data_IF_979253362546
#
_entry.id   IF_979253362546
#
_cell.length_a   1.000
_cell.length_b   1.000
_cell.length_c   1.000
_cell.angle_alpha   90.00
_cell.angle_beta   90.00
_cell.angle_gamma   90.00
#
_symmetry.space_group_name_H-M   'P 1'
#
loop_
_entity.id
_entity.type
_entity.pdbx_description
1 polymer ?
#
# COMPACT_ATOMS: atom_id res chain seq x y z
N UNK A 1 -5.32 2.67 16.05
CA UNK A 1 -4.91 2.40 14.71
C UNK A 1 -3.29 3.01 14.69
N UNK A 2 -2.58 2.29 14.20
CA UNK A 2 -0.73 2.87 14.07
C UNK A 2 -0.50 2.52 12.51
N UNK A 3 0.03 4.09 11.83
CA UNK A 3 0.43 3.70 10.66
C UNK A 3 2.01 4.17 10.51
N UNK A 4 2.89 3.00 10.07
CA UNK A 4 4.21 3.55 9.93
C UNK A 4 5.16 3.24 8.51
N UNK A 5 5.47 4.37 7.55
CA UNK A 5 6.24 4.51 6.25
C UNK A 5 6.90 3.92 6.37
N UNK A 6 6.93 3.18 5.64
CA UNK A 6 8.85 2.23 5.66
C UNK A 6 9.67 3.01 4.23
N UNK A 7 8.84 3.64 3.53
CA UNK A 7 9.80 4.13 2.05
C UNK A 7 8.65 3.60 0.93
N UNK A 8 9.23 4.58 -0.10
CA UNK A 8 8.28 4.03 -1.50
C UNK A 8 7.21 4.12 -1.57
N UNK A 9 6.14 2.82 -1.65
CA UNK A 9 5.12 2.65 -1.54
C UNK A 9 4.44 1.25 -0.05
N UNK A 10 5.94 1.09 0.93
CA UNK A 10 6.05 0.08 1.94
C UNK A 10 5.62 0.69 3.24
N UNK A 11 4.77 0.12 3.69
CA UNK A 11 3.63 0.54 5.20
C UNK A 11 3.68 -0.34 6.29
N UNK A 12 3.57 -0.48 7.21
CA UNK A 12 3.32 -1.27 8.21
C UNK A 12 1.99 -0.75 8.85
N UNK A 13 0.58 -1.16 8.79
CA UNK A 13 -0.38 -0.86 9.46
C UNK A 13 -0.69 -1.54 10.90
N UNK A 14 -1.02 -1.29 11.60
CA UNK A 14 -1.30 -1.72 12.75
C UNK A 14 -2.86 -1.43 13.53
N UNK A 15 -3.77 -2.53 13.36
CA UNK A 15 -4.96 -2.39 13.27
C UNK A 15 -5.62 -3.96 13.74
N UNK A 16 -6.61 -3.70 14.51
CA UNK A 16 -7.05 -4.98 15.58
C UNK A 16 -6.53 -5.78 15.81
N UNK A 17 -5.26 -5.37 16.68
CA UNK A 17 -3.93 -6.24 17.04
C UNK A 17 -3.67 -6.88 15.75
N UNK A 18 -3.61 -6.96 14.68
CA UNK A 18 -3.24 -7.11 13.58
C UNK A 18 -1.73 -6.38 12.68
N UNK A 19 -0.58 -6.43 12.78
CA UNK A 19 0.16 -6.04 12.24
C UNK A 19 0.62 -6.50 10.64
N UNK A 20 -0.22 -5.53 9.63
CA UNK A 20 -0.10 -6.19 8.09
C UNK A 20 1.15 -5.05 7.82
N UNK A 21 2.11 -5.82 7.03
CA UNK A 21 2.80 -5.53 5.85
C UNK A 21 2.40 -4.92 4.72
N UNK A 22 2.33 -3.58 3.96
CA UNK A 22 1.63 -3.54 2.79
C UNK A 22 3.51 -3.21 1.74
N UNK A 23 3.28 -4.06 1.00
CA UNK A 23 4.69 -3.89 0.05
C UNK A 23 5.97 -3.77 0.44
N UNK A 24 6.23 -4.13 1.31
CA UNK A 24 7.50 -4.29 2.03
C UNK A 24 8.64 -4.08 1.30
N UNK A 25 9.48 -3.37 0.86
CA UNK A 25 10.32 -3.19 -0.03
C UNK A 25 11.45 -2.48 0.54
N UNK A 26 12.63 -3.04 1.09
CA UNK A 26 13.85 -2.72 2.50
C UNK A 26 14.78 -2.81 1.30
N UNK A 27 15.07 -4.12 0.75
CA UNK A 27 17.03 -4.20 0.28
C UNK A 27 17.08 -3.53 -1.12
N UNK A 28 17.93 -2.51 -1.61
CA UNK A 28 17.93 -1.61 -2.53
C UNK A 28 17.19 -0.64 -2.43
N UNK A 29 15.59 -0.12 -1.29
CA UNK A 29 15.65 1.22 -1.45
C UNK A 29 16.24 1.76 -0.32
N UNK A 30 16.45 3.42 -1.31
CA UNK A 30 17.99 3.83 -0.86
C UNK A 30 17.25 4.98 0.58
N UNK A 31 15.82 4.25 0.56
CA UNK A 31 15.61 5.52 1.82
C UNK A 31 15.11 5.17 2.76
N UNK A 32 15.01 3.62 2.65
CA UNK A 32 14.66 2.74 3.90
C UNK A 32 16.27 2.79 5.06
N UNK A 33 15.91 3.22 6.33
CA UNK A 33 17.33 3.25 6.87
C UNK A 33 17.62 1.67 7.42
N UNK A 34 19.16 2.09 7.03
CA UNK A 34 20.22 0.51 7.19
C UNK A 34 20.00 0.29 8.90
N UNK A 35 20.09 -1.42 9.01
CA UNK A 35 19.92 -1.59 9.96
C UNK A 35 18.37 -1.76 11.07
N UNK A 36 17.28 -0.75 10.52
CA UNK A 36 16.00 -1.18 11.40
C UNK A 36 14.77 -2.00 10.68
N UNK A 37 15.27 -3.01 9.93
CA UNK A 37 14.06 -4.31 8.93
C UNK A 37 13.67 -4.54 10.41
N UNK A 38 14.78 -5.62 11.31
CA UNK A 38 14.05 -6.01 12.43
C UNK A 38 12.83 -5.46 13.36
N UNK A 39 13.17 -4.11 13.58
CA UNK A 39 11.84 -3.44 13.91
C UNK A 39 10.52 -3.42 13.00
N UNK A 40 11.09 -3.08 11.46
CA UNK A 40 9.71 -2.42 10.56
C UNK A 40 9.34 -4.03 10.60
N UNK A 41 9.54 -5.42 10.37
CA UNK A 41 8.77 -6.53 10.62
C UNK A 41 8.28 -6.94 11.91
N UNK A 42 8.46 -6.26 13.13
CA UNK A 42 8.63 -7.23 14.49
C UNK A 42 7.18 -7.20 14.45
N UNK A 43 6.69 -8.36 15.06
CA UNK A 43 5.17 -8.34 15.15
C UNK A 43 4.19 -8.77 13.89
N UNK A 44 4.75 -8.85 12.60
CA UNK A 44 3.92 -8.34 11.69
C UNK A 44 3.20 -10.47 11.50
N UNK A 45 2.19 -10.18 10.97
CA UNK A 45 0.79 -10.88 10.68
C UNK A 45 0.66 -11.70 9.80
N UNK A 46 0.55 -10.59 8.81
CA UNK A 46 0.50 -10.61 7.02
C UNK A 46 1.25 -9.48 6.36
N UNK A 47 1.91 -10.38 5.36
CA UNK A 47 2.13 -9.42 3.79
C UNK A 47 1.13 -9.49 2.92
N UNK A 48 1.07 -7.94 2.38
CA UNK A 48 0.38 -8.22 1.45
C UNK A 48 0.85 -7.09 0.85
N UNK A 49 0.84 -7.91 -1.10
CA UNK A 49 0.52 -7.14 -1.81
C UNK A 49 0.26 -6.54 -3.12
N UNK A 50 0.16 -5.22 -3.95
CA UNK A 50 -0.23 -4.59 -4.69
C UNK A 50 -0.14 -5.22 -5.67
N UNK A 51 0.92 -5.54 -6.10
CA UNK A 51 1.05 -6.22 -7.63
C UNK A 51 2.84 -6.58 -7.97
N UNK A 52 3.05 -6.99 -8.99
CA UNK A 52 3.87 -7.91 -8.77
C UNK A 52 5.64 -7.07 -8.93
N UNK A 53 5.52 -5.96 -9.43
CA UNK A 53 6.94 -4.58 -9.29
C UNK A 53 8.19 -5.45 -8.38
N UNK A 54 8.79 -5.02 -8.65
CA UNK A 54 10.22 -5.77 -7.88
C UNK A 54 10.36 -4.59 -6.26
N UNK A 55 9.58 -3.09 -6.26
CA UNK A 55 9.67 -2.17 -5.56
C UNK A 55 8.66 -2.63 -4.25
N UNK A 56 7.47 -3.30 -4.80
CA UNK A 56 6.52 -3.87 -4.08
C UNK A 56 6.71 -5.10 -3.38
N UNK A 57 6.95 -6.03 -4.53
CA UNK A 57 7.10 -7.60 -3.77
C UNK A 57 8.27 -7.97 -2.69
N UNK A 58 9.34 -7.28 -3.40
CA UNK A 58 10.78 -6.79 -2.81
C UNK A 58 11.11 -7.79 -1.79
N UNK A 59 10.98 -7.46 -0.32
CA UNK A 59 11.26 -8.31 0.65
C UNK A 59 9.92 -9.28 1.04
N UNK A 60 8.87 -9.35 0.42
CA UNK A 60 7.83 -9.64 1.55
C UNK A 60 7.92 -10.83 1.40
N UNK A 61 8.28 -12.16 0.08
CA UNK A 61 8.93 -14.04 0.86
C UNK A 61 9.57 -13.85 1.47
N UNK A 62 10.67 -12.98 1.45
CA UNK A 62 11.64 -13.50 2.28
C UNK A 62 11.11 -13.10 3.77
N UNK A 63 10.10 -11.84 4.28
CA UNK A 63 9.65 -11.97 5.25
C UNK A 63 8.93 -13.13 5.59
N UNK A 64 8.19 -13.05 5.06
CA UNK A 64 6.79 -13.89 5.17
C UNK A 64 7.43 -15.62 5.86
N UNK A 65 8.45 -15.94 5.06
CA UNK A 65 9.51 -17.43 5.45
C UNK A 65 10.05 -17.35 6.91
N UNK A 66 10.41 -16.10 6.79
CA UNK A 66 11.32 -15.70 8.32
C UNK A 66 10.12 -15.83 9.39
N UNK A 67 9.21 -15.22 8.97
CA UNK A 67 8.20 -15.12 9.81
C UNK A 67 6.93 -16.25 10.52
N UNK A 68 6.78 -16.94 9.22
CA UNK A 68 5.97 -17.69 9.13
C UNK A 68 4.91 -17.33 8.96
N UNK A 69 4.53 -16.10 8.16
CA UNK A 69 3.14 -15.59 8.30
C UNK A 69 2.74 -15.84 6.31
N UNK A 70 1.54 -15.68 6.04
CA UNK A 70 1.33 -15.67 4.60
C UNK A 70 1.60 -14.88 4.05
N UNK A 71 1.83 -14.52 2.41
CA UNK A 71 1.66 -13.35 1.71
C UNK A 71 0.26 -13.34 1.00
N UNK A 72 -0.35 -12.14 1.01
CA UNK A 72 -1.89 -12.20 0.21
C UNK A 72 -1.18 -10.65 -0.62
N UNK A 73 -2.04 -11.31 -1.84
CA UNK A 73 -2.61 -10.55 -2.78
C UNK A 73 -3.51 -10.99 -3.58
N UNK A 74 -3.43 -10.66 -5.22
CA UNK A 74 -3.89 -11.38 -6.36
C UNK A 74 -3.44 -12.67 -6.42
N UNK A 75 -4.18 -13.96 -6.86
CA UNK A 75 -3.95 -14.63 -7.12
C UNK A 75 -2.82 -15.59 -8.03
N UNK A 76 -3.10 -14.75 -8.92
CA UNK A 76 -1.65 -15.15 -9.71
C UNK A 76 -0.04 -14.32 -9.35
N UNK A 77 -0.14 -13.70 -8.88
CA UNK A 77 1.39 -13.11 -7.81
C UNK A 77 1.55 -14.30 -6.63
N UNK A 78 0.22 -14.34 -5.80
CA UNK A 78 1.01 -15.49 -4.60
C UNK A 78 1.09 -16.41 -5.12
N UNK A 79 -0.06 -17.17 -5.71
CA UNK A 79 0.79 -18.41 -6.29
C UNK A 79 2.14 -18.59 -7.19
N UNK A 80 1.99 -17.57 -7.96
CA UNK A 80 3.78 -17.61 -8.28
C UNK A 80 4.88 -17.37 -7.37
N UNK A 81 4.52 -16.38 -5.96
CA UNK A 81 5.63 -16.45 -5.46
C UNK A 81 5.63 -17.74 -4.19
N UNK A 82 4.30 -18.72 -4.43
CA UNK A 82 4.48 -19.63 -3.46
C UNK A 82 5.40 -20.63 -4.09
N UNK A 83 4.88 -20.79 -5.83
CA UNK A 83 5.74 -21.86 -6.40
C UNK A 83 7.13 -22.09 -6.27
N UNK A 84 8.02 -20.37 -6.78
CA UNK A 84 9.12 -19.96 -6.40
C UNK A 84 9.80 -19.90 -5.09
N UNK A 85 9.10 -19.71 -4.07
CA UNK A 85 9.77 -19.07 -2.58
C UNK A 85 9.27 -20.25 -1.35
N UNK A 86 8.31 -21.18 -1.72
CA UNK A 86 7.68 -22.04 -0.64
C UNK A 86 7.43 -21.57 0.53
N UNK A 87 6.36 -19.83 0.30
CA UNK A 87 5.25 -19.01 1.16
C UNK A 87 4.04 -19.79 1.43
N UNK A 88 3.73 -19.49 2.23
CA UNK A 88 2.18 -19.68 2.58
C UNK A 88 1.26 -18.23 2.37
N UNK A 89 0.03 -18.43 1.44
CA UNK A 89 -0.72 -17.49 0.84
C UNK A 89 -2.03 -17.70 0.70
N UNK A 90 -1.95 -16.26 0.99
CA UNK A 90 -3.54 -16.25 0.88
C UNK A 90 -4.20 -15.45 0.17
N UNK A 91 -4.49 -15.76 -1.27
CA UNK A 91 -4.68 -16.24 -2.81
C UNK A 91 -6.04 -15.51 -2.78
N UNK A 92 -6.89 -13.94 -3.21
CA UNK A 92 -7.86 -13.67 -3.55
C UNK A 92 -7.83 -12.73 -5.18
N UNK A 93 -8.92 -11.99 -4.63
CA UNK A 93 -9.11 -11.24 -6.32
C UNK A 93 -9.79 -9.94 -5.93
N UNK A 94 -9.59 -9.13 -6.95
CA UNK A 94 -10.77 -8.01 -6.66
C UNK A 94 -12.29 -8.41 -6.57
N UNK A 95 -12.30 -6.89 -5.58
CA UNK A 95 -14.10 -7.58 -5.05
C UNK A 95 -13.99 -8.80 -4.02
N UNK A 96 -13.27 -9.59 -3.84
CA UNK A 96 -12.64 -10.12 -2.37
C UNK A 96 -12.33 -9.44 -1.12
N UNK A 97 -12.97 -9.98 -0.02
CA UNK A 97 -12.60 -9.51 1.17
C UNK A 97 -12.05 -10.57 1.75
N UNK A 98 -10.78 -11.07 2.48
CA UNK A 98 -10.15 -11.68 3.75
C UNK A 98 -10.18 -11.26 5.27
N UNK A 99 -10.01 -12.00 6.10
CA UNK A 99 -9.97 -11.24 7.41
C UNK A 99 -8.35 -11.49 7.86
N UNK A 100 -7.85 -10.26 8.28
CA UNK A 100 -6.40 -10.75 8.85
C UNK A 100 -6.59 -9.83 10.15
N UNK A 101 -6.37 -11.15 11.02
CA UNK A 101 -6.84 -11.37 12.10
C UNK A 101 -7.91 -9.75 13.19
N UNK A 102 -8.52 -9.63 12.51
CA UNK A 102 -9.77 -9.06 12.79
C UNK A 102 -10.06 -7.70 11.58
N UNK A 103 -9.04 -6.97 11.19
CA UNK A 103 -9.37 -6.16 10.10
C UNK A 103 -9.31 -6.83 8.87
N UNK A 104 -10.46 -6.57 8.34
CA UNK A 104 -10.73 -6.73 7.06
C UNK A 104 -10.53 -6.16 5.45
N UNK A 105 -9.97 -6.57 5.17
CA UNK A 105 -9.06 -6.28 3.67
C UNK A 105 -9.48 -6.81 2.35
N UNK A 106 -10.55 -5.69 2.08
CA UNK A 106 -11.25 -6.32 0.73
C UNK A 106 -10.13 -5.21 -0.94
N UNK A 107 -9.75 -6.51 -1.79
CA UNK A 107 -8.83 -5.82 -3.04
C UNK A 107 -10.00 -5.26 -3.90
N UNK A 108 -9.24 -3.63 -4.58
CA UNK A 108 -10.28 -2.92 -5.07
C UNK A 108 -9.06 -3.19 -6.32
N UNK A 109 -9.99 -2.35 -7.85
CA UNK A 109 -8.97 -1.71 -8.87
C UNK A 109 -7.89 -1.00 -8.65
N UNK A 110 -7.05 -1.27 -9.58
CA UNK A 110 -5.95 -0.27 -9.44
C UNK A 110 -5.49 0.32 -11.23
N UNK A 111 -5.22 1.00 -12.08
CA UNK A 111 -4.72 1.47 -12.85
C UNK A 111 -2.83 1.30 -13.43
N UNK A 112 -2.44 0.33 -13.38
CA UNK A 112 -0.80 0.21 -13.62
C UNK A 112 -0.82 -1.01 -14.28
N UNK A 113 0.33 -2.16 -14.46
CA UNK A 113 0.71 -2.79 -14.77
C UNK A 113 1.38 -3.44 -13.62
N UNK A 114 1.70 -5.38 -14.13
CA UNK A 114 1.51 -5.55 -12.87
C UNK A 114 2.65 -7.13 -13.50
N UNK A 115 4.21 -7.31 -13.47
CA UNK A 115 4.86 -8.22 -14.11
C UNK A 115 5.88 -8.14 -12.38
N UNK A 116 6.82 -9.77 -12.82
CA UNK A 116 7.85 -10.21 -11.49
C UNK A 116 8.84 -10.88 -12.71
N UNK A 117 9.89 -10.57 -12.78
CA UNK A 117 11.16 -11.39 -13.53
C UNK A 117 10.59 -11.41 -15.03
N UNK A 118 9.88 -10.03 -15.30
CA UNK A 118 9.52 -10.28 -16.83
C UNK A 118 8.24 -11.21 -17.29
N UNK A 119 7.62 -12.14 -16.05
CA UNK A 119 6.51 -12.51 -16.08
C UNK A 119 5.27 -11.74 -15.68
N UNK A 120 4.09 -11.82 -16.53
CA UNK A 120 2.60 -11.59 -15.88
C UNK A 120 2.61 -11.92 -14.90
N UNK A 121 2.02 -11.88 -13.76
CA UNK A 121 1.61 -11.94 -12.61
C UNK A 121 0.48 -11.41 -12.06
N UNK A 122 -0.62 -11.80 -13.09
CA UNK A 122 -1.68 -11.30 -12.81
C UNK A 122 -2.46 -9.47 -13.04
N UNK A 123 -3.23 -8.99 -12.51
CA UNK A 123 -3.43 -7.50 -12.31
C UNK A 123 -2.91 -7.20 -11.32
N UNK A 124 -2.45 -5.50 -11.07
CA UNK A 124 -2.47 -4.72 -10.09
C UNK A 124 -3.69 -4.00 -9.26
N UNK A 125 -3.66 -3.90 -7.86
CA UNK A 125 -4.75 -3.54 -6.86
C UNK A 125 -4.28 -2.49 -6.28
N UNK A 126 -5.52 -1.99 -5.35
CA UNK A 126 -5.38 -1.15 -4.06
C UNK A 126 -5.96 -2.36 -3.03
N UNK A 127 -5.93 -2.22 -1.81
CA UNK A 127 -6.71 -2.48 -0.97
C UNK A 127 -7.79 -1.51 0.06
N UNK A 128 -8.71 -2.03 0.71
CA UNK A 128 -9.49 -1.24 1.47
C UNK A 128 -9.52 -1.97 2.23
N UNK A 129 -8.69 -1.31 4.04
CA UNK A 129 -8.79 -2.11 4.70
C UNK A 129 -9.36 -1.41 6.34
N UNK A 130 -10.56 -1.99 6.56
CA UNK A 130 -11.37 -1.46 7.36
C UNK A 130 -11.49 -2.30 8.78
N UNK A 131 -11.31 -1.71 9.87
CA UNK A 131 -10.82 -2.05 11.39
C UNK A 131 -10.99 -0.60 12.28
N UNK A 132 -11.31 -0.82 13.63
CA UNK A 132 -11.26 0.32 14.67
C UNK A 132 -12.15 1.10 13.75
N UNK A 133 -13.14 1.05 13.39
CA UNK A 133 -13.97 2.33 12.83
C UNK A 133 -13.42 2.60 11.82
N UNK A 134 -12.60 2.69 11.36
CA UNK A 134 -11.91 3.34 10.25
C UNK A 134 -11.87 2.32 8.91
N UNK A 135 -12.29 3.09 7.78
CA UNK A 135 -11.26 2.24 6.53
C UNK A 135 -10.12 3.11 5.55
N UNK A 136 -9.02 2.61 5.75
CA UNK A 136 -8.30 3.00 5.10
C UNK A 136 -8.05 2.59 3.18
N UNK A 137 -8.15 3.17 2.70
CA UNK A 137 -7.49 3.00 1.29
C UNK A 137 -5.94 2.98 0.91
N UNK A 138 -5.73 1.99 0.41
CA UNK A 138 -4.22 1.95 -0.07
C UNK A 138 -4.44 1.94 -1.42
N UNK A 139 -4.30 2.78 -2.28
CA UNK A 139 -4.14 2.93 -3.77
C UNK A 139 -3.37 1.58 -4.68
N UNK A 140 -2.21 1.62 -4.09
CA UNK A 140 -0.99 0.81 -4.67
C UNK A 140 -0.58 1.95 -5.98
N UNK A 141 0.01 1.02 -7.00
CA UNK A 141 0.44 1.93 -8.37
C UNK A 141 -0.88 2.53 -9.31
N UNK A 142 -1.13 3.42 -9.14
CA UNK A 142 -2.41 3.19 -10.20
C UNK A 142 -2.23 5.14 -10.73
N UNK A 143 -2.98 4.97 -11.98
CA UNK A 143 -4.17 6.67 -12.47
C UNK A 143 -5.09 6.70 -11.98
N UNK A 144 -6.10 7.83 -11.95
CA UNK A 144 -7.34 7.99 -11.66
C UNK A 144 -7.69 7.55 -12.66
N UNK A 145 -9.12 6.87 -12.02
CA UNK A 145 -10.03 5.81 -13.25
C UNK A 145 -11.21 6.30 -12.35
N UNK A 146 -12.41 5.95 -13.41
CA UNK A 146 -14.02 6.28 -12.91
C UNK A 146 -14.01 5.00 -11.59
N UNK A 147 -13.70 4.02 -12.02
CA UNK A 147 -14.11 3.14 -10.39
C UNK A 147 -13.95 3.92 -9.14
N UNK A 148 -13.03 4.92 -8.80
CA UNK A 148 -12.78 5.58 -7.73
C UNK A 148 -14.14 6.17 -7.08
N UNK A 149 -14.83 6.24 -8.24
CA UNK A 149 -16.93 6.71 -7.51
C UNK A 149 -17.08 6.04 -6.82
N UNK A 150 -17.50 4.43 -7.44
CA UNK A 150 -18.14 3.74 -6.60
C UNK A 150 -17.49 3.07 -5.07
N UNK A 151 -15.72 3.35 -5.26
CA UNK A 151 -14.94 2.87 -4.63
C UNK A 151 -15.27 3.34 -3.17
N UNK A 152 -15.46 5.08 -3.41
CA UNK A 152 -15.22 5.75 -2.48
C UNK A 152 -16.78 6.05 -1.88
N UNK A 153 -17.94 5.92 -2.74
CA UNK A 153 -19.12 5.65 -1.76
C UNK A 153 -19.37 4.39 -1.25
N UNK A 154 -19.03 3.06 -1.74
CA UNK A 154 -19.41 1.76 -1.48
C UNK A 154 -18.58 1.71 0.57
N UNK A 155 -17.16 2.04 0.04
CA UNK A 155 -15.97 1.92 1.29
C UNK A 155 -16.09 2.75 2.11
N UNK A 156 -16.45 4.43 1.81
CA UNK A 156 -16.25 5.52 2.48
C UNK A 156 -15.12 4.98 3.45
N UNK A 157 -13.76 5.44 2.42
CA UNK A 157 -12.60 5.36 3.36
C UNK A 157 -11.94 6.57 3.97
N UNK A 158 -11.50 6.43 5.41
CA UNK A 158 -11.63 7.99 5.65
C UNK A 158 -10.14 8.49 5.91
N UNK A 159 -9.07 7.39 5.69
CA UNK A 159 -7.72 7.45 5.35
C UNK A 159 -6.99 7.16 4.18
N UNK A 160 -6.78 7.78 3.35
CA UNK A 160 -5.75 7.56 2.14
C UNK A 160 -4.39 7.49 1.99
N UNK A 161 -4.15 6.22 1.37
CA UNK A 161 -2.77 6.35 1.16
C UNK A 161 -2.73 6.07 -0.34
N UNK A 162 -2.41 7.30 -0.70
CA UNK A 162 -1.99 7.76 -1.86
C UNK A 162 -1.09 7.32 -2.74
N UNK A 163 -0.80 6.94 -3.83
CA UNK A 163 0.85 6.76 -5.20
C UNK A 163 0.82 8.43 -5.42
N UNK A 164 1.61 9.07 -5.54
CA UNK A 164 1.83 10.89 -5.24
C UNK A 164 3.10 10.92 -6.18
N UNK A 165 4.07 9.80 -6.69
CA UNK A 165 5.22 10.16 -7.42
C UNK A 165 5.48 10.51 -8.48
N UNK A 166 4.48 10.80 -9.48
CA UNK A 166 4.72 11.41 -10.94
C UNK A 166 4.84 10.39 -12.00
N UNK A 167 6.24 10.40 -11.92
CA UNK A 167 6.95 9.60 -13.33
C UNK A 167 5.84 8.09 -13.45
N UNK A 168 5.82 7.00 -12.59
CA UNK A 168 5.08 6.15 -12.26
C UNK A 168 4.05 5.93 -12.07
N UNK A 169 3.62 6.51 -11.17
CA UNK A 169 2.11 6.72 -10.81
C UNK A 169 1.32 8.32 -10.90
N UNK A 170 0.00 8.51 -10.28
CA UNK A 170 -0.31 9.80 -10.23
C UNK A 170 1.11 10.79 -9.54
N UNK A 171 0.76 11.94 -9.70
CA UNK A 171 1.75 13.08 -9.64
C UNK A 171 0.43 13.82 -8.11
N UNK A 172 1.19 14.38 -7.64
CA UNK A 172 0.85 15.11 -6.26
C UNK A 172 -0.59 16.16 -6.84
N UNK A 173 -0.73 16.61 -7.93
CA UNK A 173 -1.85 17.14 -8.69
C UNK A 173 -3.12 16.36 -9.28
N UNK A 174 -2.58 15.09 -9.58
CA UNK A 174 -3.75 13.80 -9.57
C UNK A 174 -4.29 13.03 -8.65
N UNK A 175 -3.06 12.91 -7.59
CA UNK A 175 -4.19 12.48 -6.90
C UNK A 175 -4.73 13.29 -5.47
N UNK A 176 -4.47 14.64 -5.65
CA UNK A 176 -5.27 15.73 -5.13
C UNK A 176 -6.57 15.80 -5.75
N UNK A 177 -6.86 15.69 -7.27
CA UNK A 177 -7.77 15.63 -7.84
C UNK A 177 -8.52 14.41 -8.02
N UNK A 178 -7.89 13.30 -7.51
CA UNK A 178 -8.73 12.14 -7.33
C UNK A 178 -9.34 12.03 -5.82
N UNK A 179 -8.45 12.77 -4.83
CA UNK A 179 -8.82 12.67 -3.41
C UNK A 179 -9.59 13.65 -3.31
N UNK A 180 -9.98 14.69 -3.69
CA UNK A 180 -11.58 15.09 -4.08
C UNK A 180 -12.62 15.23 -4.92
N UNK A 181 -12.51 14.65 -5.82
CA UNK A 181 -13.45 14.31 -6.68
C UNK A 181 -14.52 13.08 -6.41
N UNK A 182 -13.26 12.20 -5.85
CA UNK A 182 -14.23 10.66 -5.54
C UNK A 182 -13.95 10.09 -3.77
N UNK A 183 -13.67 10.73 -3.17
CA UNK A 183 -13.51 10.32 -1.54
C UNK A 183 -13.94 11.28 -0.39
N UNK A 184 -13.93 11.29 0.72
CA UNK A 184 -14.39 12.24 1.73
C UNK A 184 -13.37 12.02 2.66
N UNK A 185 -11.88 11.63 2.57
CA UNK A 185 -10.67 11.65 2.89
C UNK A 185 -10.58 12.64 4.22
N UNK A 186 -10.50 12.23 5.88
CA UNK A 186 -9.98 13.15 6.66
C UNK A 186 -8.77 12.84 6.58
N UNK A 187 -8.13 11.91 6.39
CA UNK A 187 -6.46 12.29 6.08
C UNK A 187 -6.00 11.93 4.92
N UNK A 188 -4.76 12.02 4.31
CA UNK A 188 -4.35 11.57 3.46
C UNK A 188 -2.54 11.81 3.47
N UNK A 189 -2.08 10.23 2.99
CA UNK A 189 -0.41 9.93 3.37
C UNK A 189 -0.14 9.77 1.77
N UNK A 190 0.84 10.69 1.42
CA UNK A 190 1.30 10.17 -0.06
C UNK A 190 2.76 8.77 0.35
N UNK A 191 2.44 8.34 -1.04
CA UNK A 191 3.72 7.53 -1.33
C UNK A 191 4.03 7.20 -2.42
N UNK A 192 5.19 6.44 -2.59
CA UNK A 192 5.61 6.45 -4.14
C UNK A 192 6.45 7.67 -4.82
N UNK A 193 6.72 8.29 -3.59
CA UNK A 193 7.76 9.67 -3.89
C UNK A 193 8.87 10.07 -3.07
N UNK A 194 9.86 11.09 -3.09
CA UNK A 194 11.42 10.88 -2.45
C UNK A 194 12.07 10.21 -2.59
N UNK A 195 11.89 8.93 -3.20
CA UNK A 195 12.70 7.86 -3.42
C UNK A 195 13.91 7.53 -4.42
N UNK A 196 13.64 8.62 -5.55
CA UNK A 196 14.26 8.52 -6.73
C UNK A 196 14.26 10.06 -7.19
N UNK A 197 14.93 11.13 -7.55
CA UNK A 197 15.23 12.04 -7.96
C UNK A 197 14.36 12.38 -8.93
N UNK A 198 13.47 11.63 -9.83
CA UNK A 198 13.15 11.22 -10.98
C UNK A 198 11.17 11.75 -10.62
N UNK A 199 11.66 11.59 -9.31
CA UNK A 199 9.91 11.28 -8.32
C UNK A 199 9.57 12.78 -7.93
N UNK A 200 8.30 13.10 -7.70
CA UNK A 200 8.18 14.15 -6.80
C UNK A 200 8.67 14.23 -5.44
N UNK A 201 9.28 15.33 -4.89
CA UNK A 201 10.29 15.49 -3.59
C UNK A 201 9.39 15.92 -2.65
N UNK A 202 8.52 16.43 -2.73
CA UNK A 202 7.71 17.63 -1.65
C UNK A 202 5.96 16.89 -1.92
N UNK A 203 5.25 16.91 -0.87
CA UNK A 203 3.77 16.97 -0.80
C UNK A 203 3.41 18.10 -0.85
N UNK A 204 4.09 19.02 -0.74
CA UNK A 204 3.24 21.03 -1.04
C UNK A 204 2.54 21.22 -1.70
N UNK A 205 2.28 20.87 -3.06
CA UNK A 205 1.14 20.79 -3.96
C UNK A 205 -0.23 20.18 -3.64
N UNK A 206 -0.09 18.95 -2.71
CA UNK A 206 -0.94 18.01 -2.54
C UNK A 206 -1.98 18.63 -1.16
N UNK A 207 -0.74 19.09 -0.21
CA UNK A 207 -1.28 19.88 0.65
C UNK A 207 -2.15 21.06 0.95
N UNK A 208 -1.64 21.92 -0.71
CA UNK A 208 -1.98 23.11 -0.93
C UNK A 208 -3.62 22.85 -1.61
N UNK A 209 -3.30 21.75 -2.55
CA UNK A 209 -5.07 21.62 -2.96
C UNK A 209 -5.96 20.55 -2.05
N UNK A 210 -5.88 20.21 -1.10
CA UNK A 210 -6.49 19.79 -0.31
C UNK A 210 -7.11 20.46 1.15
N UNK A 211 -7.39 21.75 1.15
CA UNK A 211 -7.92 22.72 1.97
C UNK A 211 -8.79 21.53 3.06
N UNK A 212 -8.64 21.58 4.17
CA UNK A 212 -9.48 20.89 5.17
C UNK A 212 -9.58 19.38 5.10
N UNK A 213 -8.56 19.03 4.23
CA UNK A 213 -7.78 17.39 4.74
C UNK A 213 -7.29 16.99 5.27
N UNK A 214 -6.52 16.63 6.79
CA UNK A 214 -5.14 16.70 7.05
C UNK A 214 -4.27 16.10 6.51
N UNK A 215 -3.31 16.32 5.62
CA UNK A 215 -2.43 15.69 4.75
C UNK A 215 -0.93 15.64 5.59
N UNK A 216 -0.97 14.33 5.47
CA UNK A 216 0.76 14.00 6.76
C UNK A 216 1.36 13.48 5.34
N UNK A 217 2.55 14.52 4.97
CA UNK A 217 4.41 14.23 4.35
C UNK A 217 5.07 13.35 5.77
N UNK A 218 4.75 11.75 5.57
CA UNK A 218 4.97 10.97 6.01
C UNK A 218 6.65 10.97 6.66
N UNK A 219 7.17 10.56 7.90
CA UNK A 219 8.51 10.03 7.97
C UNK A 219 9.00 8.71 8.01
N UNK A 220 10.38 8.37 7.28
CA UNK A 220 10.70 6.74 7.62
C UNK A 220 10.42 6.23 8.85
N UNK A 221 10.18 5.17 9.09
CA UNK A 221 9.83 4.45 10.63
C UNK A 221 9.51 5.22 11.51
N UNK A 222 8.68 6.51 11.46
CA UNK A 222 7.62 7.01 12.32
C UNK A 222 6.45 6.61 12.50
N UNK A 223 5.91 5.99 13.62
CA UNK A 223 4.65 6.34 13.44
C UNK A 223 3.47 6.96 13.40
N UNK A 224 2.49 6.89 12.62
CA UNK A 224 1.17 7.86 12.32
C UNK A 224 -0.02 7.45 13.19
N UNK A 225 -0.07 8.10 14.54
CA UNK A 225 -1.46 7.60 15.10
C UNK A 225 -2.83 8.23 14.75
N UNK A 226 -4.12 7.28 14.57
CA UNK A 226 -5.15 7.77 13.78
C UNK A 226 -6.13 7.75 14.76
#
# INVERSE_FOLDING_TARGET
MKITWLGHSGFRIEIEGAVLLIDPWFTGNPVFPEGRRAEAIQGATHVFLTHGHGDHTGDGPAIAKELNIPVAGIYDLVGHLAEKHGVQIIGFNKGGTVDAGGAKVTMVNACHSSSLDGVNVGSESGFMIAGEGQVIYVSGDTDIMADMDWMGDLHKPTVGILSAGGHFTMDMKRAAYAAKRYFNFQTVIPCHYRTFPLLEQSAAVLIAALPGVHVIEPQVMEPITL
#
